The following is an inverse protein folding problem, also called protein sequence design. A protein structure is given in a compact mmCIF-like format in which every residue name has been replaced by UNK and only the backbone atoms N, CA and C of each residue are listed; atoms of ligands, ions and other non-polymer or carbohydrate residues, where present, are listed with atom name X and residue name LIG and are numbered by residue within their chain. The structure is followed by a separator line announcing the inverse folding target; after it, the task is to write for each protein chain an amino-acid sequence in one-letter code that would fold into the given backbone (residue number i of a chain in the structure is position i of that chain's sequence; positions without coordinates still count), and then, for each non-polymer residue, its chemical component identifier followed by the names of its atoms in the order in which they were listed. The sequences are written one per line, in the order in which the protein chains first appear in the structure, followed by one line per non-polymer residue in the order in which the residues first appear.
data_IF_485015592569
#
_entry.id   IF_485015592569
#
_cell.length_a   1.000
_cell.length_b   1.000
_cell.length_c   1.000
_cell.angle_alpha   90.00
_cell.angle_beta   90.00
_cell.angle_gamma   90.00
#
_symmetry.space_group_name_H-M   'P 1'
#
loop_
_entity.id
_entity.type
_entity.pdbx_description
1 polymer ?
#
# COMPACT_ATOMS: atom_id res chain seq x y z
N UNK A 1 10.55 -14.90 -7.95
CA UNK A 1 10.53 -14.07 -7.52
C UNK A 1 10.76 -13.66 -6.59
N UNK A 2 11.35 -12.52 -5.97
CA UNK A 2 11.63 -12.36 -4.42
C UNK A 2 10.96 -10.89 -4.25
N UNK A 3 9.28 -10.68 -4.27
CA UNK A 3 9.18 -9.10 -4.05
C UNK A 3 9.10 -8.91 -2.51
N UNK A 4 9.08 -7.34 -2.49
CA UNK A 4 9.46 -6.48 -1.32
C UNK A 4 8.97 -7.09 -0.50
N UNK A 5 8.85 -7.84 1.02
CA UNK A 5 7.77 -7.70 1.96
C UNK A 5 6.81 -6.45 2.06
N UNK A 6 5.37 -6.53 2.51
CA UNK A 6 4.58 -5.61 2.57
C UNK A 6 4.70 -4.88 3.81
N UNK A 7 4.68 -3.60 3.29
CA UNK A 7 4.90 -2.57 4.96
C UNK A 7 3.37 -2.44 5.23
N UNK A 8 3.71 -3.20 6.58
CA UNK A 8 2.48 -3.51 7.33
C UNK A 8 2.40 -2.68 8.85
N UNK A 9 1.63 -2.19 9.02
CA UNK A 9 1.55 -0.91 10.19
C UNK A 9 0.92 -1.57 11.83
N UNK A 10 0.92 -1.79 12.45
CA UNK A 10 0.34 -2.58 13.41
C UNK A 10 -0.46 -1.56 14.60
N UNK A 11 -2.09 -1.83 14.33
CA UNK A 11 -2.86 -0.99 15.08
C UNK A 11 -4.41 -2.09 15.84
N UNK A 12 -4.13 -1.43 17.46
CA UNK A 12 -5.42 -2.06 17.90
C UNK A 12 -6.53 -1.26 17.38
N UNK A 13 -7.35 -2.00 16.76
CA UNK A 13 -9.18 -1.05 16.25
C UNK A 13 -10.01 -2.22 16.85
N UNK A 14 -9.54 -2.84 18.28
CA UNK A 14 -10.92 -3.71 18.87
C UNK A 14 -11.97 -2.95 19.34
N UNK A 15 -11.89 -1.76 19.63
CA UNK A 15 -13.11 -0.79 20.07
C UNK A 15 -13.66 -0.56 18.61
N UNK A 16 -13.27 -0.07 17.67
CA UNK A 16 -14.59 0.34 16.51
C UNK A 16 -15.21 -1.44 16.33
N UNK A 17 -14.27 -2.20 16.18
CA UNK A 17 -15.07 -3.76 15.81
C UNK A 17 -15.71 -3.82 17.00
N UNK A 18 -15.36 -3.99 18.08
CA UNK A 18 -16.89 -4.43 18.86
C UNK A 18 -17.82 -3.46 18.96
N UNK A 19 -17.77 -2.20 18.55
CA UNK A 19 -19.05 -1.57 18.50
C UNK A 19 -19.64 -1.92 17.46
N UNK A 20 -19.15 -2.04 16.00
CA UNK A 20 -19.65 -2.51 15.13
C UNK A 20 -20.07 -3.79 15.29
N UNK A 21 -19.93 -4.93 15.31
CA UNK A 21 -20.31 -6.51 16.11
C UNK A 21 -21.47 -6.22 17.34
N UNK A 22 -21.49 -4.86 18.23
CA UNK A 22 -22.58 -4.95 18.95
C UNK A 22 -23.93 -4.51 18.14
N UNK A 23 -23.67 -4.00 17.17
CA UNK A 23 -24.97 -3.42 15.78
C UNK A 23 -25.37 -4.78 15.47
N UNK A 24 -24.97 -5.88 15.71
CA UNK A 24 -25.92 -6.84 14.56
C UNK A 24 -26.21 -7.10 13.57
N UNK A 25 -24.76 -6.06 12.58
CA UNK A 25 -24.46 -6.29 11.37
C UNK A 25 -23.92 -7.19 10.84
N UNK A 26 -24.74 -8.18 9.26
CA UNK A 26 -23.76 -9.05 9.04
C UNK A 26 -23.01 -8.16 7.78
N UNK A 27 -21.59 -8.40 7.93
CA UNK A 27 -20.61 -8.06 7.44
C UNK A 27 -19.82 -9.25 6.32
N UNK A 28 -18.94 -8.91 5.63
CA UNK A 28 -17.99 -10.17 4.74
C UNK A 28 -16.85 -9.44 5.23
N UNK A 29 -15.87 -11.07 4.92
CA UNK A 29 -14.31 -10.96 5.34
C UNK A 29 -14.10 -11.52 6.46
N UNK A 30 -12.78 -11.13 7.06
CA UNK A 30 -12.38 -11.22 8.18
C UNK A 30 -11.38 -10.24 8.62
N UNK A 31 -11.22 -9.00 9.71
CA UNK A 31 -9.96 -8.83 10.56
C UNK A 31 -9.51 -9.09 11.43
N UNK A 32 -8.47 -9.19 11.66
CA UNK A 32 -7.09 -9.13 13.04
C UNK A 32 -7.41 -7.47 13.44
N UNK A 33 -8.48 -7.68 14.76
CA UNK A 33 -8.27 -6.39 15.06
C UNK A 33 -7.16 -5.72 16.12
N UNK A 34 -6.63 -6.80 15.99
CA UNK A 34 -5.25 -6.17 17.32
C UNK A 34 -3.88 -5.89 16.12
N UNK A 35 -3.96 -6.19 14.94
CA UNK A 35 -2.97 -5.80 14.02
C UNK A 35 -3.52 -5.45 12.94
N UNK A 36 -4.04 -4.38 13.43
CA UNK A 36 -4.75 -3.94 12.08
C UNK A 36 -3.69 -3.25 10.72
N UNK A 37 -3.65 -3.52 9.44
CA UNK A 37 -2.02 -3.45 8.81
C UNK A 37 -2.05 -2.49 7.97
N UNK A 38 -3.03 -1.36 7.88
CA UNK A 38 -3.42 -0.12 7.13
C UNK A 38 -3.42 0.94 7.66
N UNK A 39 -2.30 1.83 6.86
CA UNK A 39 -2.16 3.28 7.62
C UNK A 39 -3.46 3.96 7.79
N UNK A 40 -3.24 5.18 9.42
CA UNK A 40 -4.53 5.04 9.43
C UNK A 40 -4.28 6.96 9.25
N UNK A 41 -3.18 7.45 8.87
CA UNK A 41 -3.24 8.70 8.98
C UNK A 41 -2.41 9.12 7.53
N UNK A 42 -1.75 10.89 7.02
CA UNK A 42 -1.64 10.91 6.28
C UNK A 42 -0.09 10.52 6.36
N UNK A 43 0.46 10.51 7.35
CA UNK A 43 1.88 10.15 7.70
C UNK A 43 1.81 8.83 7.50
N UNK A 44 1.23 7.93 7.83
CA UNK A 44 1.58 6.60 7.71
C UNK A 44 1.26 6.10 6.03
N UNK A 45 0.34 7.10 5.51
CA UNK A 45 0.10 6.76 4.22
C UNK A 45 1.35 6.96 3.21
N UNK A 46 2.33 8.48 3.71
CA UNK A 46 3.23 8.30 3.01
C UNK A 46 4.35 7.56 3.40
N UNK A 47 4.50 7.14 4.32
CA UNK A 47 5.69 6.06 4.85
C UNK A 47 5.33 4.82 3.78
N UNK A 48 4.26 4.31 3.36
CA UNK A 48 3.53 3.27 2.31
C UNK A 48 4.00 4.03 1.19
N UNK A 49 3.66 5.10 0.79
CA UNK A 49 4.43 5.59 -0.44
C UNK A 49 5.99 5.38 -0.43
N UNK A 50 6.44 5.85 0.17
CA UNK A 50 8.11 5.64 0.25
C UNK A 50 8.53 4.70 0.07
N UNK A 51 7.83 3.59 1.20
CA UNK A 51 8.35 2.02 1.03
C UNK A 51 8.32 1.75 -0.67
N UNK A 52 7.04 1.58 -0.96
CA UNK A 52 6.84 1.29 -2.55
C UNK A 52 7.66 2.15 -3.46
N UNK A 53 7.86 2.95 -3.65
CA UNK A 53 9.07 4.27 -4.95
C UNK A 53 10.48 3.43 -3.61
N UNK A 54 10.75 2.79 -3.04
CA UNK A 54 12.14 2.28 -2.78
C UNK A 54 12.45 0.96 -3.03
N UNK A 55 11.30 0.30 -3.27
CA UNK A 55 11.41 -1.23 -3.04
C UNK A 55 10.23 -1.94 -4.23
N UNK A 56 9.19 -1.33 -4.54
CA UNK A 56 8.23 -1.87 -5.38
C UNK A 56 8.75 -1.12 -6.76
N UNK A 57 8.84 -0.01 -6.82
CA UNK A 57 8.83 0.64 -8.09
C UNK A 57 9.40 0.30 -9.37
N UNK A 58 10.71 0.04 -9.02
CA UNK A 58 12.05 -0.67 -10.25
C UNK A 58 11.10 -1.82 -11.05
N UNK A 59 10.46 -2.60 -10.39
CA UNK A 59 9.71 -3.55 -10.70
C UNK A 59 8.19 -3.43 -11.37
N UNK A 60 7.81 -2.69 -10.59
CA UNK A 60 6.33 -2.25 -11.28
C UNK A 60 5.53 -2.72 -12.55
N UNK A 61 6.10 -1.84 -13.44
CA UNK A 61 5.69 -2.26 -14.96
C UNK A 61 5.90 -3.32 -15.53
N UNK A 62 6.94 -4.46 -14.98
CA UNK A 62 7.95 -5.14 -15.32
C UNK A 62 6.73 -6.83 -15.27
N UNK A 63 6.11 -6.67 -13.73
CA UNK A 63 5.31 -8.05 -13.13
C UNK A 63 3.90 -6.78 -12.84
N UNK A 64 3.64 -5.95 -14.12
CA UNK A 64 1.87 -5.12 -14.03
C UNK A 64 0.90 -6.31 -14.04
N UNK A 65 0.96 -7.29 -14.96
CA UNK A 65 -0.11 -8.70 -15.26
C UNK A 65 0.31 -9.84 -14.59
N UNK A 66 1.68 -9.88 -13.71
CA UNK A 66 2.22 -10.97 -13.57
C UNK A 66 0.94 -11.81 -12.43
N UNK A 67 1.08 -12.86 -12.16
CA UNK A 67 0.52 -13.58 -10.92
C UNK A 67 1.06 -14.69 -10.26
N UNK A 68 1.35 -14.32 -9.33
CA UNK A 68 1.99 -15.90 -8.28
C UNK A 68 1.01 -16.19 -7.24
N UNK A 69 1.33 -17.46 -7.00
CA UNK A 69 0.14 -17.98 -5.84
C UNK A 69 0.92 -17.71 -4.21
N UNK A 70 2.36 -17.42 -4.07
CA UNK A 70 2.95 -17.13 -2.98
C UNK A 70 3.11 -15.69 -2.84
N UNK A 71 2.59 -14.65 -3.75
CA UNK A 71 3.08 -13.77 -3.40
C UNK A 71 2.06 -12.33 -3.53
N UNK A 72 1.28 -12.27 -2.95
CA UNK A 72 -0.35 -11.35 -3.16
C UNK A 72 -0.45 -10.27 -3.60
N UNK A 73 0.60 -9.52 -3.79
CA UNK A 73 0.86 -8.35 -3.61
C UNK A 73 1.75 -7.85 -4.64
N UNK A 74 2.85 -9.14 -5.24
CA UNK A 74 3.78 -8.68 -6.36
C UNK A 74 4.74 -7.46 -5.78
N UNK A 75 4.79 -6.36 -6.54
CA UNK A 75 5.70 -5.79 -6.75
C UNK A 75 4.15 -4.16 -6.25
N UNK A 76 3.29 -4.08 -6.48
CA UNK A 76 1.99 -3.12 -6.41
C UNK A 76 2.17 -2.06 -5.11
N UNK A 77 2.03 -0.82 -5.29
CA UNK A 77 2.08 0.15 -4.17
C UNK A 77 0.51 0.14 -3.01
N UNK A 78 -0.34 -0.63 -3.13
CA UNK A 78 -1.01 -0.96 -1.68
C UNK A 78 -1.47 0.22 -1.91
N UNK A 79 -1.94 1.25 -2.15
CA UNK A 79 -2.06 2.44 -2.06
C UNK A 79 -3.51 3.53 -2.43
N UNK A 80 -4.43 2.32 -2.87
CA UNK A 80 -5.30 2.64 -3.69
C UNK A 80 -6.53 2.67 -2.11
N UNK A 81 -6.13 2.08 -1.09
CA UNK A 81 -6.89 2.29 0.72
C UNK A 81 -6.59 3.81 1.20
N UNK A 82 -5.20 4.65 0.98
CA UNK A 82 -4.75 5.95 0.97
C UNK A 82 -5.35 6.74 0.16
N UNK A 83 -5.04 6.70 -0.61
CA UNK A 83 -6.29 7.46 -1.58
C UNK A 83 -7.88 7.39 -1.80
N UNK A 84 -8.57 5.99 -1.30
CA UNK A 84 -9.58 6.72 -1.77
C UNK A 84 -10.31 7.13 0.04
N UNK A 85 -9.83 7.13 0.80
CA UNK A 85 -9.79 7.66 2.16
C UNK A 85 -8.68 8.89 2.34
N UNK A 86 -8.60 9.79 1.32
CA UNK A 86 -8.25 11.30 1.29
C UNK A 86 -6.89 11.26 2.55
N UNK A 87 -6.41 10.10 2.49
CA UNK A 87 -5.08 10.10 3.27
C UNK A 87 -4.07 10.20 2.49
N UNK A 88 -4.19 10.12 1.00
CA UNK A 88 -2.68 10.68 -0.28
C UNK A 88 -3.74 11.43 -1.29
N UNK A 89 -2.97 12.21 -1.51
CA UNK A 89 -3.62 13.28 -2.43
C UNK A 89 -3.19 12.33 -3.85
N UNK A 90 -3.71 12.10 -5.34
CA UNK A 90 -3.10 11.45 -6.42
C UNK A 90 -2.29 12.29 -7.02
N UNK A 91 -2.27 13.54 -6.72
CA UNK A 91 -1.21 14.98 -7.41
C UNK A 91 0.29 14.41 -6.99
N UNK A 92 0.35 14.29 -5.15
CA UNK A 92 1.33 14.03 -4.56
C UNK A 92 2.40 12.52 -4.76
N UNK A 93 1.36 11.42 -5.43
CA UNK A 93 1.94 10.55 -5.55
C UNK A 93 2.66 10.39 -7.02
N UNK A 94 1.55 11.20 -7.87
CA UNK A 94 2.60 11.26 -9.01
C UNK A 94 3.89 12.22 -9.03
N UNK A 95 3.81 12.94 -8.47
CA UNK A 95 4.64 13.93 -8.55
C UNK A 95 5.98 13.45 -7.72
N UNK A 96 5.41 12.36 -6.09
CA UNK A 96 6.65 11.62 -5.82
C UNK A 96 7.30 11.07 -6.53
N UNK A 97 6.62 10.09 -7.22
CA UNK A 97 6.99 9.03 -8.26
C UNK A 97 7.77 9.37 -9.47
N UNK A 98 7.48 10.50 -9.83
CA UNK A 98 8.35 11.34 -10.85
C UNK A 98 9.76 11.99 -10.20
N UNK A 99 9.37 12.74 -9.44
CA UNK A 99 10.39 13.26 -8.14
C UNK A 99 11.74 11.84 -8.12
N UNK A 100 11.38 10.37 -7.77
CA UNK A 100 12.37 9.49 -7.14
C UNK A 100 12.62 9.07 -8.59
N UNK A 101 11.50 9.07 -9.41
CA UNK A 101 12.28 8.23 -10.98
C UNK A 101 13.99 9.25 -11.34
N UNK A 102 13.20 10.58 -11.65
CA UNK A 102 14.41 11.52 -11.82
C UNK A 102 15.80 11.71 -11.03
N UNK A 103 15.60 11.41 -9.80
CA UNK A 103 16.31 10.96 -9.45
C UNK A 103 17.40 9.38 -8.90
N UNK A 104 16.53 8.57 -9.47
CA UNK A 104 16.86 7.26 -9.98
C UNK A 104 17.01 6.85 -11.31
N UNK A 105 17.54 7.49 -12.38
CA UNK A 105 17.30 7.15 -13.71
C UNK A 105 18.04 5.98 -14.42
N UNK A 106 19.12 5.11 -13.80
CA UNK A 106 19.54 4.06 -13.29
C UNK A 106 18.67 2.48 -12.84
N UNK A 107 18.04 2.94 -11.98
CA UNK A 107 17.61 2.62 -11.07
C UNK A 107 16.28 1.92 -11.66
N UNK A 108 15.85 2.99 -11.87
CA UNK A 108 14.36 2.58 -12.45
C UNK A 108 14.12 3.14 -13.79
N UNK A 109 13.38 2.02 -14.70
CA UNK A 109 13.18 2.38 -16.05
C UNK A 109 12.06 3.36 -16.30
N UNK A 110 11.75 3.98 -16.98
CA UNK A 110 10.39 4.32 -17.17
C UNK A 110 9.47 3.38 -17.63
N UNK A 111 9.58 2.86 -18.35
CA UNK A 111 8.40 2.01 -18.07
C UNK A 111 7.98 1.22 -16.64
N UNK A 112 8.41 1.58 -15.30
CA UNK A 112 7.90 0.97 -13.88
C UNK A 112 7.36 2.63 -13.59
N UNK A 113 7.34 3.54 -14.24
CA UNK A 113 6.71 4.78 -13.80
C UNK A 113 5.31 4.82 -14.18
#
# INVERSE_FOLDING_TARGET
LTPPAPLNFDHDVSEIVDLIRSLEIDTIGRIDAAHFPWPLDHHEAQQLLDHFLANGLANFGTYQDAMDTGSPYLYHSRLSFAMNLKLLHPREIVQKTLDYWQAHPKAVDIAQV
#
